data_IF_625138271221
#
_entry.id   IF_625138271221
#
_cell.length_a   1.000
_cell.length_b   1.000
_cell.length_c   1.000
_cell.angle_alpha   90.00
_cell.angle_beta   90.00
_cell.angle_gamma   90.00
#
_symmetry.space_group_name_H-M   'P 1'
#
loop_
_entity.id
_entity.type
_entity.pdbx_description
1 polymer ?
#
# COMPACT_ATOMS: atom_id res chain seq x y z
N UNK A 1 -1.23 7.12 -14.73
CA UNK A 1 0.45 7.16 -15.53
C UNK A 1 1.06 5.99 -14.83
N UNK A 2 1.30 5.36 -15.10
CA UNK A 2 2.38 4.36 -14.09
C UNK A 2 3.49 5.29 -13.24
N UNK A 3 3.68 4.91 -12.05
CA UNK A 3 4.81 5.58 -10.96
C UNK A 3 5.42 4.29 -10.65
N UNK A 4 6.85 4.05 -11.46
CA UNK A 4 7.81 2.61 -11.40
C UNK A 4 7.75 2.63 -9.88
N UNK A 5 8.21 3.48 -9.34
CA UNK A 5 8.85 2.93 -7.82
C UNK A 5 7.34 2.76 -7.07
N UNK A 6 6.29 2.91 -6.99
CA UNK A 6 5.42 2.57 -6.01
C UNK A 6 4.32 1.79 -6.93
N UNK A 7 4.27 1.51 -7.89
CA UNK A 7 3.37 0.61 -8.74
C UNK A 7 2.76 2.11 -9.92
N UNK A 8 1.34 1.72 -10.07
CA UNK A 8 0.80 2.62 -10.86
C UNK A 8 -0.11 3.70 -10.03
N UNK A 9 -0.56 4.88 -10.29
CA UNK A 9 -1.30 5.52 -9.68
C UNK A 9 -2.93 4.96 -10.38
N UNK A 10 -3.82 5.37 -8.95
CA UNK A 10 -5.42 4.89 -8.77
C UNK A 10 -6.24 5.72 -9.51
N UNK A 11 -5.25 7.05 -9.63
CA UNK A 11 -6.22 8.76 -10.08
C UNK A 11 -7.61 8.32 -10.68
N UNK A 12 -7.30 7.25 -12.04
CA UNK A 12 -8.34 7.11 -12.86
C UNK A 12 -9.21 6.42 -12.30
N UNK A 13 -9.22 5.46 -11.32
CA UNK A 13 -9.72 4.29 -10.67
C UNK A 13 -10.70 4.72 -9.54
N UNK A 14 -11.92 4.72 -9.64
CA UNK A 14 -12.96 5.11 -9.15
C UNK A 14 -13.57 4.28 -8.11
N UNK A 15 -13.36 2.68 -8.34
CA UNK A 15 -13.69 1.65 -7.61
C UNK A 15 -13.13 0.41 -7.59
N UNK A 16 -12.54 -0.52 -6.51
CA UNK A 16 -11.35 -0.92 -6.84
C UNK A 16 -11.97 -2.94 -7.26
N UNK A 17 -11.96 -3.25 -8.30
CA UNK A 17 -12.49 -4.02 -8.99
C UNK A 17 -12.00 -5.62 -8.35
N UNK A 18 -10.72 -6.17 -7.00
CA UNK A 18 -10.81 -6.82 -6.32
C UNK A 18 -9.76 -6.05 -5.36
N UNK A 19 -9.57 -6.97 -4.58
CA UNK A 19 -8.78 -6.72 -2.99
C UNK A 19 -7.46 -5.95 -3.48
N UNK A 20 -7.03 -5.76 -2.72
CA UNK A 20 -5.70 -4.58 -3.37
C UNK A 20 -5.12 -4.13 -2.39
N UNK A 21 -3.80 -4.54 -2.25
CA UNK A 21 -3.72 -3.57 -1.43
C UNK A 21 -2.89 -2.32 -1.69
N UNK A 22 -2.81 -0.95 -1.06
CA UNK A 22 -2.65 0.37 -1.86
C UNK A 22 -1.57 0.48 -1.08
N UNK A 23 -0.46 1.40 -1.67
CA UNK A 23 0.31 2.55 -1.02
C UNK A 23 -0.68 3.66 -1.30
N UNK A 24 -0.84 4.76 0.57
CA UNK A 24 -1.44 5.66 0.28
C UNK A 24 -0.02 6.94 0.80
N UNK A 25 0.21 7.61 -0.03
CA UNK A 25 1.18 8.79 -0.34
C UNK A 25 0.08 10.08 0.60
N UNK A 26 0.52 10.50 1.54
CA UNK A 26 -0.27 11.52 2.52
C UNK A 26 0.95 12.54 2.76
N UNK A 27 0.48 13.66 2.15
CA UNK A 27 1.48 15.12 1.91
C UNK A 27 0.74 16.22 2.55
N UNK A 28 1.19 17.16 3.57
CA UNK A 28 0.92 18.36 3.88
C UNK A 28 1.09 19.52 3.42
N UNK A 29 1.45 19.68 2.29
CA UNK A 29 1.65 20.41 1.57
C UNK A 29 3.23 21.18 1.51
N UNK A 30 4.04 20.85 2.92
CA UNK A 30 4.92 21.44 3.29
C UNK A 30 6.19 20.72 2.67
N UNK A 31 7.22 21.16 2.61
CA UNK A 31 8.64 20.53 1.93
C UNK A 31 8.85 19.42 3.30
N UNK A 32 9.24 18.37 2.74
CA UNK A 32 9.52 17.38 3.68
C UNK A 32 8.59 16.80 4.83
N UNK A 33 7.45 17.26 4.42
CA UNK A 33 6.35 16.54 5.24
C UNK A 33 5.34 15.76 4.47
N UNK A 34 5.84 14.75 4.64
CA UNK A 34 5.10 13.25 4.01
C UNK A 34 5.52 11.86 4.41
N UNK A 35 4.46 11.06 4.54
CA UNK A 35 4.52 9.54 4.66
C UNK A 35 3.81 8.73 3.95
N UNK A 36 4.19 7.59 3.80
CA UNK A 36 3.50 6.12 3.34
C UNK A 36 2.87 5.45 3.98
N UNK A 37 2.01 4.98 4.13
CA UNK A 37 1.19 4.17 4.90
C UNK A 37 0.95 3.14 4.02
N UNK A 38 0.71 1.71 4.05
CA UNK A 38 0.27 0.34 3.38
C UNK A 38 -1.29 -0.13 4.08
N UNK A 39 -2.30 -0.26 3.01
CA UNK A 39 -3.53 -0.24 3.27
C UNK A 39 -3.98 -1.67 2.56
N UNK A 40 -4.99 -2.49 3.22
CA UNK A 40 -5.71 -3.51 2.52
C UNK A 40 -7.27 -2.80 2.30
N UNK A 41 -7.71 -2.74 0.46
CA UNK A 41 -9.02 -2.33 0.42
C UNK A 41 -9.46 -3.73 -0.12
N UNK A 42 -10.91 -3.59 0.01
CA UNK A 42 -11.58 -4.62 -0.19
C UNK A 42 -11.96 -4.32 -2.14
N UNK A 43 -12.51 -5.51 -2.18
CA UNK A 43 -13.40 -5.32 -3.83
C UNK A 43 -14.91 -3.99 -3.68
N UNK A 44 -14.86 -3.73 -4.37
CA UNK A 44 -15.76 -2.56 -4.74
C UNK A 44 -15.65 -1.40 -3.42
N UNK A 45 -14.41 -1.02 -2.96
CA UNK A 45 -14.77 -0.06 -2.34
C UNK A 45 -14.71 1.40 -3.21
N UNK A 46 -15.32 2.41 -2.44
CA UNK A 46 -14.80 3.84 -3.32
C UNK A 46 -13.75 4.18 -3.35
N UNK A 47 -12.70 4.31 -4.21
CA UNK A 47 -11.45 4.94 -3.75
C UNK A 47 -11.16 6.30 -3.54
N UNK A 48 -12.23 7.12 -4.12
CA UNK A 48 -12.32 8.28 -4.39
C UNK A 48 -12.59 8.94 -2.91
N UNK A 49 -14.28 8.50 -2.24
CA UNK A 49 -13.77 8.11 -0.45
C UNK A 49 -12.98 7.77 0.56
N UNK A 50 -12.12 6.60 -0.06
CA UNK A 50 -11.53 6.22 0.57
C UNK A 50 -10.18 7.50 0.22
N UNK A 51 -9.77 7.55 -0.56
CA UNK A 51 -8.44 8.75 -0.88
C UNK A 51 -8.80 10.15 0.26
N UNK A 52 -9.73 10.68 0.17
CA UNK A 52 -10.52 11.39 0.61
C UNK A 52 -10.72 11.55 2.40
N UNK A 53 -11.05 10.23 3.06
CA UNK A 53 -11.16 9.76 4.46
C UNK A 53 -9.42 9.59 4.81
N UNK A 54 -8.71 9.45 4.33
CA UNK A 54 -7.33 9.61 4.31
C UNK A 54 -6.70 10.46 4.81
N UNK A 55 -7.14 11.75 3.83
CA UNK A 55 -6.69 12.95 3.91
C UNK A 55 -6.81 13.65 4.95
N UNK A 56 -8.44 13.40 5.62
CA UNK A 56 -8.78 14.02 6.54
C UNK A 56 -8.37 13.20 7.71
N UNK A 57 -8.37 12.14 7.94
CA UNK A 57 -7.67 11.53 8.91
C UNK A 57 -6.10 11.69 9.58
N UNK A 58 -5.26 11.80 8.35
CA UNK A 58 -4.19 12.84 8.33
C UNK A 58 -3.87 13.83 8.76
N UNK A 59 -4.71 14.79 7.99
CA UNK A 59 -4.97 16.29 8.42
C UNK A 59 -5.39 16.35 9.98
N UNK A 60 -6.20 15.61 10.52
CA UNK A 60 -6.34 15.44 12.07
C UNK A 60 -5.22 14.84 13.06
N UNK A 61 -4.41 14.13 12.48
CA UNK A 61 -3.23 14.07 13.47
C UNK A 61 -2.14 14.98 13.19
N UNK A 62 -2.34 16.21 12.19
CA UNK A 62 -1.14 17.08 12.47
C UNK A 62 -2.26 18.40 12.65
N UNK A 63 -3.16 18.45 13.27
CA UNK A 63 -4.13 18.94 14.29
C UNK A 63 -4.92 20.19 12.88
N UNK A 64 -4.89 19.77 11.69
CA UNK A 64 -5.22 21.03 11.42
C UNK A 64 -6.00 20.56 9.95
N UNK A 65 -7.28 20.43 10.21
CA UNK A 65 -8.49 20.03 8.83
C UNK A 65 -8.43 21.17 8.20
N UNK A 66 -8.45 22.30 8.77
CA UNK A 66 -8.92 23.42 8.11
C UNK A 66 -9.15 24.32 9.42
N UNK A 67 -9.84 25.51 8.89
CA UNK A 67 -10.11 26.36 9.98
C UNK A 67 -11.30 27.56 10.06
N UNK A 68 -11.97 27.67 10.65
CA UNK A 68 -13.06 28.76 10.49
C UNK A 68 -13.00 30.23 10.37
N UNK A 69 -13.33 31.11 9.22
CA UNK A 69 -13.07 32.48 9.20
C UNK A 69 -13.93 32.92 10.59
N UNK A 70 -13.12 33.56 11.35
CA UNK A 70 -13.73 34.35 12.41
C UNK A 70 -15.24 35.51 12.01
N UNK A 71 -14.80 36.24 10.19
CA UNK A 71 -15.41 37.46 10.29
C UNK A 71 -16.88 36.28 9.60
N UNK A 72 -16.82 35.27 8.98
CA UNK A 72 -17.88 34.86 8.56
C UNK A 72 -18.36 34.27 8.79
N UNK A 73 -17.97 33.10 9.53
CA UNK A 73 -18.30 31.63 9.85
C UNK A 73 -18.21 30.63 9.19
N UNK A 74 -17.54 31.06 7.89
CA UNK A 74 -17.70 30.04 7.13
C UNK A 74 -16.55 29.24 7.38
N UNK A 75 -16.56 27.96 6.92
CA UNK A 75 -15.37 26.73 6.88
C UNK A 75 -14.79 26.71 5.61
N UNK A 76 -13.19 26.49 6.15
CA UNK A 76 -12.24 26.24 5.06
C UNK A 76 -11.17 25.12 5.29
N UNK A 77 -11.17 24.35 4.11
CA UNK A 77 -10.94 23.12 4.56
C UNK A 77 -8.83 23.58 4.27
N UNK A 78 -8.49 22.49 4.61
CA UNK A 78 -6.77 22.63 4.60
C UNK A 78 -6.07 22.16 3.05
N UNK A 79 -6.38 22.36 1.90
CA UNK A 79 -6.30 22.63 0.37
C UNK A 79 -4.81 22.12 0.36
N UNK A 80 -3.67 21.75 1.48
CA UNK A 80 -2.85 21.05 1.56
C UNK A 80 -2.35 19.86 1.94
N UNK A 81 -3.95 19.69 2.35
CA UNK A 81 -3.85 18.34 2.88
C UNK A 81 -4.02 17.19 1.88
N UNK A 82 -3.69 16.23 1.52
CA UNK A 82 -4.65 15.06 0.23
C UNK A 82 -3.45 13.69 0.55
N UNK A 83 -4.22 12.89 -0.06
CA UNK A 83 -3.71 11.36 -0.39
C UNK A 83 -3.89 10.88 -1.84
N UNK A 84 -2.83 10.45 -2.26
CA UNK A 84 -2.70 9.76 -3.61
C UNK A 84 -2.31 8.54 -3.34
N UNK A 85 -3.11 7.64 -4.15
CA UNK A 85 -3.36 6.59 -4.10
C UNK A 85 -2.72 5.30 -5.14
N UNK A 86 -1.47 4.47 -5.15
CA UNK A 86 -0.73 3.54 -5.20
C UNK A 86 -1.12 1.97 -5.11
N UNK A 87 -1.43 1.48 -6.21
CA UNK A 87 -1.06 0.20 -6.34
C UNK A 87 0.31 -0.45 -5.47
N UNK A 88 0.75 -1.14 -4.55
CA UNK A 88 1.73 -1.62 -4.15
C UNK A 88 2.41 -2.26 -5.49
N UNK A 89 3.02 -2.34 -6.22
CA UNK A 89 4.09 -3.10 -6.51
C UNK A 89 4.86 -4.02 -6.48
N UNK A 90 5.24 -5.36 -6.63
CA UNK A 90 6.13 -6.31 -6.40
C UNK A 90 7.39 -6.20 -7.64
N UNK A 91 8.43 -5.74 -6.82
CA UNK A 91 9.64 -5.62 -7.95
C UNK A 91 11.13 -6.49 -7.89
N UNK A 92 11.53 -6.19 -8.71
CA UNK A 92 12.91 -7.00 -8.76
C UNK A 92 13.89 -6.78 -7.20
N UNK A 93 13.94 -5.04 -6.68
CA UNK A 93 14.72 -4.71 -5.68
C UNK A 93 13.92 -4.84 -4.14
N UNK A 94 13.09 -6.23 -4.51
CA UNK A 94 12.19 -6.27 -3.17
C UNK A 94 10.96 -5.92 -2.93
N UNK A 95 10.65 -5.95 -1.78
CA UNK A 95 9.28 -4.79 -0.77
C UNK A 95 9.29 -4.28 -0.33
N UNK A 96 9.22 -2.98 0.16
CA UNK A 96 9.72 -1.99 0.98
C UNK A 96 9.09 -2.10 2.47
N UNK A 97 10.63 -2.03 2.42
CA UNK A 97 10.60 -2.39 4.23
C UNK A 97 10.69 -1.15 5.21
N UNK A 98 9.45 -0.98 6.05
CA UNK A 98 9.18 0.29 6.75
C UNK A 98 9.89 0.36 8.15
N UNK A 99 11.05 1.33 8.20
CA UNK A 99 12.19 1.61 9.12
C UNK A 99 11.99 0.78 10.28
N UNK A 100 12.76 -0.13 11.03
CA UNK A 100 12.53 -0.35 12.29
C UNK A 100 11.71 -1.60 12.51
N UNK A 101 10.86 -2.18 11.44
CA UNK A 101 10.17 -3.24 11.33
C UNK A 101 11.03 -4.52 10.75
N UNK A 102 10.84 -5.40 11.51
CA UNK A 102 11.41 -6.47 11.00
C UNK A 102 10.69 -7.32 9.83
N UNK A 103 9.49 -7.11 9.97
CA UNK A 103 8.59 -7.80 9.28
C UNK A 103 8.18 -6.29 8.36
N UNK A 104 8.27 -5.73 6.94
CA UNK A 104 7.58 -4.75 6.34
C UNK A 104 5.72 -5.12 6.66
N UNK A 105 5.36 -3.94 6.50
CA UNK A 105 3.76 -3.51 6.49
C UNK A 105 2.74 -4.13 5.34
N UNK A 106 3.54 -4.15 4.58
CA UNK A 106 2.85 -4.63 3.02
C UNK A 106 3.31 -6.27 2.87
N UNK A 107 4.40 -7.10 3.61
CA UNK A 107 4.04 -8.51 4.03
C UNK A 107 3.57 -8.51 4.74
N UNK A 108 3.04 -8.21 5.81
CA UNK A 108 1.94 -8.66 7.34
C UNK A 108 0.95 -8.58 6.08
N UNK A 109 0.21 -7.88 5.58
CA UNK A 109 -1.16 -7.84 4.72
C UNK A 109 -1.04 -9.23 3.96
N UNK A 110 -0.16 -9.01 2.80
CA UNK A 110 0.35 -10.19 2.21
C UNK A 110 -0.65 -11.57 2.89
N UNK A 111 0.46 -11.91 3.81
CA UNK A 111 0.20 -12.80 4.13
C UNK A 111 -1.44 -12.88 5.09
N UNK A 112 -1.78 -12.30 5.79
CA UNK A 112 -2.75 -12.19 6.17
C UNK A 112 -4.27 -12.22 5.39
N UNK A 113 -3.61 -11.70 4.29
CA UNK A 113 -5.35 -11.50 3.06
C UNK A 113 -4.39 -12.60 2.44
N UNK A 114 -4.00 -13.81 2.49
CA UNK A 114 -3.93 -15.14 1.77
C UNK A 114 -3.13 -15.21 0.42
N UNK A 115 -1.97 -13.76 0.32
CA UNK A 115 -0.82 -14.55 -0.98
C UNK A 115 0.10 -15.26 -1.01
N UNK A 116 0.40 -14.66 0.49
CA UNK A 116 1.32 -16.42 1.32
C UNK A 116 1.25 -16.73 2.38
N UNK A 117 1.16 -18.15 2.77
CA UNK A 117 1.01 -18.51 3.73
C UNK A 117 2.43 -19.00 4.26
N UNK A 118 2.66 -19.93 5.58
CA UNK A 118 3.97 -19.88 6.35
C UNK A 118 3.48 -20.66 6.87
N UNK A 119 4.13 -22.58 5.95
CA UNK A 119 3.65 -23.96 7.21
C UNK A 119 4.94 -24.31 7.48
N UNK A 120 5.12 -24.42 8.32
CA UNK A 120 6.67 -24.41 9.06
C UNK A 120 7.84 -24.23 8.24
N UNK A 121 8.86 -24.29 7.86
CA UNK A 121 10.06 -23.62 7.29
C UNK A 121 9.82 -23.32 5.94
N UNK A 122 8.55 -23.64 5.20
CA UNK A 122 7.84 -23.43 3.69
C UNK A 122 7.25 -21.90 3.70
N UNK A 123 7.49 -21.55 2.93
CA UNK A 123 6.33 -20.18 2.04
C UNK A 123 5.81 -20.62 1.06
N UNK A 124 4.36 -20.90 0.77
CA UNK A 124 3.77 -20.81 0.10
C UNK A 124 3.08 -19.73 -0.40
N UNK A 125 3.34 -19.65 -2.18
CA UNK A 125 2.72 -18.18 -2.38
C UNK A 125 1.67 -18.50 -3.57
N UNK A 126 0.40 -17.74 -3.27
CA UNK A 126 -0.95 -18.53 -4.20
C UNK A 126 -0.85 -17.14 -5.11
N UNK A 127 0.15 -17.47 -6.20
CA UNK A 127 0.28 -16.69 -7.29
C UNK A 127 -0.98 -15.72 -7.81
N UNK A 128 -2.12 -16.62 -7.62
CA UNK A 128 -3.21 -16.19 -8.48
C UNK A 128 -3.85 -14.53 -7.37
N UNK A 129 -3.81 -14.81 -6.29
CA UNK A 129 -4.65 -14.45 -4.73
C UNK A 129 -3.03 -13.29 -4.76
N UNK A 130 -1.98 -13.53 -4.78
CA UNK A 130 -0.87 -12.63 -5.04
C UNK A 130 -1.10 -11.66 -5.89
N UNK A 131 -1.97 -11.48 -7.29
CA UNK A 131 -2.00 -10.62 -8.20
C UNK A 131 -3.09 -9.85 -8.05
N UNK A 132 -3.89 -10.21 -7.30
CA UNK A 132 -4.99 -9.66 -6.88
C UNK A 132 -5.01 -8.58 -5.87
N UNK A 133 -3.59 -8.91 -4.87
CA UNK A 133 -3.34 -8.08 -4.09
C UNK A 133 -2.03 -6.61 -4.11
N UNK A 134 -1.41 -7.26 -4.64
CA UNK A 134 -0.58 -6.41 -5.45
C UNK A 134 0.26 -6.49 -6.90
N UNK A 135 0.28 -5.09 -7.62
CA UNK A 135 0.67 -5.09 -9.21
C UNK A 135 2.43 -5.91 -9.25
N UNK A 136 2.00 -6.83 -10.36
CA UNK A 136 2.94 -7.63 -10.46
C UNK A 136 3.29 -7.68 -12.35
N UNK A 137 4.28 -6.96 -12.83
CA UNK A 137 4.45 -6.50 -13.59
C UNK A 137 4.42 -7.35 -14.83
N UNK A 138 4.01 -7.84 -15.94
CA UNK A 138 3.76 -8.90 -17.01
C UNK A 138 5.06 -9.44 -17.07
N UNK A 139 6.50 -8.64 -17.11
CA UNK A 139 7.29 -9.54 -17.48
C UNK A 139 8.20 -10.41 -16.22
N UNK A 140 7.39 -9.68 -15.04
CA UNK A 140 7.64 -10.96 -13.81
C UNK A 140 7.50 -12.71 -14.56
N UNK A 141 9.03 -12.61 -13.82
CA UNK A 141 9.19 -14.49 -14.17
C UNK A 141 8.82 -15.00 -12.62
N UNK A 142 9.03 -16.27 -12.96
CA UNK A 142 9.47 -17.19 -11.57
C UNK A 142 10.91 -16.27 -10.58
N UNK A 143 11.85 -15.79 -10.81
CA UNK A 143 12.78 -15.62 -10.56
C UNK A 143 12.27 -14.37 -9.41
N UNK A 144 11.04 -13.50 -9.49
CA UNK A 144 10.60 -12.00 -8.92
C UNK A 144 9.86 -12.82 -7.75
N UNK A 145 9.41 -14.38 -7.98
CA UNK A 145 8.62 -14.75 -6.74
C UNK A 145 9.77 -14.92 -5.36
N UNK A 146 11.36 -15.05 -6.26
CA UNK A 146 12.32 -15.81 -5.23
C UNK A 146 12.73 -14.21 -4.56
N UNK A 147 12.78 -12.96 -4.71
CA UNK A 147 12.46 -12.04 -3.90
C UNK A 147 11.77 -11.69 -2.68
N UNK A 148 10.61 -11.93 -3.55
CA UNK A 148 9.26 -12.24 -1.87
C UNK A 148 9.95 -14.00 -1.30
N UNK A 149 10.11 -14.64 -1.39
CA UNK A 149 10.69 -15.65 -0.56
C UNK A 149 11.76 -15.19 0.27
N UNK A 150 13.04 -14.42 -0.56
CA UNK A 150 13.57 -13.90 0.48
C UNK A 150 13.53 -12.90 1.61
N UNK A 151 12.62 -12.29 1.56
CA UNK A 151 11.87 -11.13 2.89
C UNK A 151 10.85 -12.25 3.75
N UNK A 152 10.51 -13.30 2.98
CA UNK A 152 9.75 -14.15 4.07
C UNK A 152 10.76 -14.78 4.79
N UNK A 153 12.16 -15.68 4.33
CA UNK A 153 12.79 -16.19 4.54
C UNK A 153 13.91 -15.32 5.77
N UNK A 154 13.94 -14.53 5.22
CA UNK A 154 14.48 -13.05 6.28
C UNK A 154 13.96 -13.02 7.96
N UNK A 155 11.94 -12.75 7.66
CA UNK A 155 11.31 -12.23 8.87
C UNK A 155 11.00 -14.01 9.18
N UNK A 156 11.02 -15.04 8.56
CA UNK A 156 10.26 -16.06 9.42
C UNK A 156 11.20 -17.78 9.37
N UNK A 157 12.64 -17.36 8.76
CA UNK A 157 13.13 -18.72 9.09
C UNK A 157 12.47 -19.73 8.08
N UNK A 158 12.24 -19.31 6.86
CA UNK A 158 11.84 -19.98 5.71
C UNK A 158 12.91 -20.99 4.75
N UNK A 159 12.95 -21.92 4.55
CA UNK A 159 14.21 -22.85 4.30
C UNK A 159 13.56 -22.83 2.68
N UNK A 160 12.09 -22.94 2.48
CA UNK A 160 11.86 -23.20 0.63
C UNK A 160 10.45 -22.64 0.56
N UNK A 161 10.14 -22.93 -0.95
CA UNK A 161 9.41 -21.63 -1.71
C UNK A 161 8.31 -22.78 -2.56
N UNK A 162 7.09 -22.68 -1.95
CA UNK A 162 6.02 -23.18 -3.41
C UNK A 162 5.59 -22.85 -3.76
N UNK A 163 5.29 -22.55 -5.24
CA UNK A 163 3.83 -21.94 -5.97
C UNK A 163 3.13 -22.79 -6.12
N UNK A 164 1.47 -22.47 -6.03
CA UNK A 164 0.51 -22.81 -6.32
C UNK A 164 -0.35 -21.81 -7.17
#
# INVERSE_FOLDING_TARGET
>A
MADEKYGFSLGEVSTAKHDMIILVDCHTGYCGEGWTEEHFVPAGCDLDAFAHEMAIDNASRFGSDGYEDEETGEWYENENVYASLYHYQLSKSGTYVNGGDPINSVMKLIIKYGGVEIVGNKAVIYANRLKQLVYIPDSTRWEEYAVLHDEVKRCFNVESLQVV
#
